data_IF_936254842739
#
_entry.id   IF_936254842739
#
_cell.length_a   1.000
_cell.length_b   1.000
_cell.length_c   1.000
_cell.angle_alpha   90.00
_cell.angle_beta   90.00
_cell.angle_gamma   90.00
#
_symmetry.space_group_name_H-M   'P 1'
#
loop_
_entity.id
_entity.type
_entity.pdbx_description
1 polymer ?
#
# COMPACT_ATOMS: atom_id res chain seq x y z
N UNK A 1 19.29 -17.91 0.12
CA UNK A 1 19.89 -17.37 -1.18
C UNK A 1 20.26 -16.11 -0.96
N UNK A 2 21.48 -15.51 -1.76
CA UNK A 2 21.90 -14.58 -1.87
C UNK A 2 20.74 -13.35 -2.17
N UNK A 3 21.12 -12.21 -1.32
CA UNK A 3 20.12 -11.15 -1.41
C UNK A 3 20.36 -10.34 -2.77
N UNK A 4 19.21 -10.42 -3.77
CA UNK A 4 19.64 -9.52 -4.84
C UNK A 4 20.22 -8.27 -4.80
N UNK A 5 21.58 -7.80 -5.65
CA UNK A 5 21.46 -6.69 -5.44
C UNK A 5 20.95 -5.59 -5.39
N UNK A 6 21.28 -4.33 -4.60
CA UNK A 6 20.52 -3.04 -5.20
C UNK A 6 20.38 -2.32 -6.22
N UNK A 7 21.48 -2.94 -7.01
CA UNK A 7 21.81 -2.23 -8.50
C UNK A 7 20.34 -3.10 -9.74
N UNK A 8 20.49 -4.56 -9.26
CA UNK A 8 19.61 -5.32 -10.11
C UNK A 8 18.53 -5.09 -9.97
N UNK A 9 17.64 -4.48 -8.85
CA UNK A 9 16.90 -4.33 -8.44
C UNK A 9 15.98 -2.90 -8.90
N UNK A 10 17.35 -1.92 -9.02
CA UNK A 10 16.85 -0.54 -9.44
C UNK A 10 16.35 -1.04 -10.91
N UNK A 11 17.58 -1.56 -11.85
CA UNK A 11 17.22 -1.91 -12.97
C UNK A 11 15.90 -2.08 -13.01
N UNK A 12 15.50 -3.11 -12.64
CA UNK A 12 14.34 -3.99 -13.12
C UNK A 12 13.39 -3.07 -12.68
N UNK A 13 13.11 -2.40 -11.53
CA UNK A 13 11.48 -1.13 -11.03
C UNK A 13 11.89 -0.38 -11.72
N UNK A 14 13.29 0.55 -11.99
CA UNK A 14 12.84 1.45 -13.23
C UNK A 14 12.18 1.34 -14.08
N UNK A 15 12.54 -0.11 -15.17
CA UNK A 15 11.85 0.05 -16.17
C UNK A 15 10.37 -0.69 -16.18
N UNK A 16 9.90 -0.64 -14.89
CA UNK A 16 8.37 -1.29 -14.57
C UNK A 16 7.53 0.44 -13.84
N UNK A 17 8.24 0.29 -13.35
CA UNK A 17 7.69 2.09 -12.76
C UNK A 17 7.86 3.27 -13.94
N UNK A 18 8.92 3.58 -14.21
CA UNK A 18 9.10 4.95 -15.38
C UNK A 18 8.18 4.59 -16.52
N UNK A 19 8.45 3.44 -17.27
CA UNK A 19 7.39 2.55 -18.16
C UNK A 19 6.18 3.18 -17.68
N UNK A 20 5.53 2.40 -16.74
CA UNK A 20 4.08 2.75 -16.48
C UNK A 20 4.25 4.24 -16.21
N UNK A 21 4.46 5.39 -15.39
CA UNK A 21 3.91 6.68 -15.59
C UNK A 21 4.10 6.87 -16.93
N UNK A 22 5.07 6.99 -17.82
CA UNK A 22 5.53 7.83 -19.00
C UNK A 22 4.26 7.13 -19.93
N UNK A 23 4.16 6.20 -19.83
CA UNK A 23 2.98 5.57 -21.13
C UNK A 23 1.39 5.59 -20.90
N UNK A 24 1.11 6.17 -19.26
CA UNK A 24 -0.54 6.20 -19.47
C UNK A 24 -1.00 7.37 -19.83
N UNK A 25 -2.06 6.80 -20.57
CA UNK A 25 -3.01 7.70 -21.24
C UNK A 25 -4.96 7.97 -20.58
N UNK A 26 -5.05 9.41 -19.99
CA UNK A 26 -4.65 10.64 -20.25
C UNK A 26 -2.83 10.66 -19.37
N UNK A 27 -2.19 11.33 -20.42
CA UNK A 27 -1.15 11.81 -19.52
C UNK A 27 -1.08 12.16 -17.85
N UNK A 28 -0.21 11.54 -16.88
CA UNK A 28 -0.05 12.07 -15.90
C UNK A 28 0.59 13.44 -15.11
N UNK A 29 -0.08 14.10 -14.25
CA UNK A 29 0.56 15.15 -14.05
C UNK A 29 2.23 15.14 -13.66
N UNK A 30 3.20 16.13 -14.10
CA UNK A 30 4.70 15.71 -13.96
C UNK A 30 5.29 15.71 -12.69
N UNK A 31 4.82 16.19 -11.48
CA UNK A 31 4.57 15.52 -10.52
C UNK A 31 4.76 14.45 -9.78
N UNK A 32 3.77 13.89 -10.50
CA UNK A 32 3.64 12.38 -9.98
C UNK A 32 4.65 11.88 -11.04
N UNK A 33 5.33 12.15 -12.59
CA UNK A 33 6.33 11.14 -13.40
C UNK A 33 7.48 11.52 -12.43
N UNK A 34 7.51 12.45 -12.23
CA UNK A 34 8.82 12.75 -10.88
C UNK A 34 9.02 12.27 -9.37
N UNK A 35 7.84 11.19 -9.24
CA UNK A 35 8.21 10.22 -8.30
C UNK A 35 8.56 9.22 -8.37
N UNK A 36 8.65 8.74 -10.38
CA UNK A 36 9.63 7.82 -10.43
C UNK A 36 10.74 7.22 -9.56
N UNK A 37 11.76 8.04 -9.59
CA UNK A 37 13.27 7.52 -8.98
C UNK A 37 12.51 7.15 -7.43
N UNK A 38 12.11 7.96 -7.07
CA UNK A 38 11.87 8.45 -5.61
C UNK A 38 11.03 6.96 -5.06
N UNK A 39 10.19 6.67 -5.72
CA UNK A 39 9.45 5.50 -5.72
C UNK A 39 10.20 4.21 -5.95
N UNK A 40 11.09 4.20 -6.69
CA UNK A 40 12.20 3.04 -7.23
C UNK A 40 13.24 2.92 -5.81
N UNK A 41 13.62 4.24 -5.27
CA UNK A 41 14.65 3.98 -4.48
C UNK A 41 14.23 3.60 -3.23
N UNK A 42 12.68 4.38 -2.65
CA UNK A 42 12.23 3.91 -1.48
C UNK A 42 11.23 2.42 -1.18
N UNK A 43 11.00 1.60 -2.24
CA UNK A 43 11.02 0.00 -2.48
C UNK A 43 12.07 -0.99 -2.08
N UNK A 44 13.70 -0.20 -3.32
CA UNK A 44 14.61 -0.71 -3.05
C UNK A 44 15.04 -1.09 -1.39
N UNK A 45 15.10 0.10 -0.77
CA UNK A 45 15.30 0.20 0.53
C UNK A 45 14.93 -0.12 1.65
N UNK A 46 13.30 -0.31 1.62
CA UNK A 46 12.16 -0.60 2.48
C UNK A 46 12.23 -2.29 2.55
N UNK A 47 12.62 -2.80 0.93
CA UNK A 47 12.98 -4.33 1.00
C UNK A 47 14.04 -4.81 1.71
N UNK A 48 15.39 -3.93 1.84
CA UNK A 48 16.34 -4.45 2.54
C UNK A 48 16.07 -3.89 3.97
N UNK A 49 15.83 -2.71 4.47
CA UNK A 49 15.44 -2.51 6.06
C UNK A 49 14.73 -3.78 6.28
N UNK A 50 13.93 -4.17 5.26
CA UNK A 50 12.78 -5.37 6.23
C UNK A 50 13.63 -6.61 6.30
N UNK A 51 14.41 -6.81 5.38
CA UNK A 51 15.48 -8.53 5.10
C UNK A 51 16.29 -8.15 6.62
N UNK A 52 17.16 -7.12 6.75
CA UNK A 52 17.68 -7.26 7.72
C UNK A 52 17.16 -6.81 9.10
N UNK A 53 15.90 -6.31 9.15
CA UNK A 53 15.13 -6.33 10.52
C UNK A 53 14.64 -7.21 11.38
N UNK A 54 13.72 -8.01 9.88
CA UNK A 54 12.75 -9.23 10.15
C UNK A 54 13.46 -9.95 10.45
N UNK A 55 14.51 -11.08 10.69
CA UNK A 55 14.98 -12.26 10.71
C UNK A 55 14.48 -13.61 11.11
N UNK A 56 14.40 -14.53 9.88
CA UNK A 56 13.30 -15.33 10.55
C UNK A 56 14.05 -16.08 11.68
N UNK A 57 13.18 -16.63 12.79
CA UNK A 57 13.29 -17.74 13.66
C UNK A 57 12.70 -19.04 13.84
N UNK A 58 13.24 -19.69 14.31
CA UNK A 58 12.26 -20.99 14.84
C UNK A 58 11.01 -20.76 14.86
N UNK A 59 10.51 -19.88 15.98
CA UNK A 59 9.20 -19.18 16.48
C UNK A 59 8.26 -18.18 15.18
N UNK A 60 9.47 -17.59 14.30
CA UNK A 60 8.80 -16.65 13.05
C UNK A 60 9.43 -17.25 12.25
N UNK A 61 9.57 -18.47 11.79
CA UNK A 61 10.18 -18.70 10.21
C UNK A 61 9.26 -18.46 9.04
N UNK A 62 8.43 -17.75 9.06
CA UNK A 62 7.71 -17.11 7.96
C UNK A 62 8.18 -15.85 7.36
N UNK A 63 9.24 -15.39 8.27
CA UNK A 63 9.53 -13.70 8.05
C UNK A 63 10.29 -13.75 7.31
N UNK A 64 10.39 -14.91 5.99
CA UNK A 64 11.15 -14.71 4.95
C UNK A 64 10.55 -13.83 3.48
N UNK A 65 11.47 -12.86 3.39
CA UNK A 65 11.08 -11.54 2.61
C UNK A 65 12.14 -12.25 1.87
N UNK A 66 11.37 -12.05 0.04
CA UNK A 66 11.90 -12.28 -1.05
C UNK A 66 11.86 -11.09 -1.90
N UNK A 67 12.61 -11.19 -3.09
CA UNK A 67 12.27 -10.25 -3.90
C UNK A 67 10.75 -9.68 -4.63
N UNK A 68 10.27 -11.24 -4.70
CA UNK A 68 8.59 -11.23 -5.09
C UNK A 68 7.78 -10.03 -3.99
N UNK A 69 7.89 -10.08 -2.79
CA UNK A 69 6.99 -8.96 -2.13
C UNK A 69 7.53 -7.65 -2.56
N UNK A 70 8.47 -6.89 -3.33
CA UNK A 70 8.81 -5.93 -3.75
C UNK A 70 8.00 -5.68 -5.12
N UNK A 71 8.32 -6.59 -6.14
CA UNK A 71 7.06 -6.88 -6.68
C UNK A 71 5.79 -6.48 -6.49
N UNK A 72 5.24 -7.33 -5.55
CA UNK A 72 3.77 -7.04 -5.03
C UNK A 72 3.47 -5.66 -4.71
N UNK A 73 4.30 -4.91 -3.95
CA UNK A 73 3.96 -3.42 -3.30
C UNK A 73 3.84 -2.63 -4.63
N UNK A 74 5.03 -2.66 -5.85
CA UNK A 74 4.83 -2.29 -7.05
C UNK A 74 3.56 -2.27 -7.92
N UNK A 75 3.17 -3.81 -8.01
CA UNK A 75 1.87 -3.67 -8.77
C UNK A 75 0.44 -3.07 -7.79
N UNK A 76 1.05 -3.69 -6.39
CA UNK A 76 -0.22 -2.76 -5.80
C UNK A 76 -0.34 -1.25 -5.75
N UNK A 77 0.81 -0.33 -5.70
CA UNK A 77 0.82 1.04 -6.71
C UNK A 77 0.30 1.00 -7.96
N UNK A 78 0.83 0.31 -8.76
CA UNK A 78 0.32 0.43 -10.23
C UNK A 78 -1.05 0.21 -10.82
N UNK A 79 -1.33 -0.76 -9.51
CA UNK A 79 -2.93 -1.56 -10.56
C UNK A 79 -4.19 -0.30 -9.86
N UNK A 80 -3.73 1.02 -8.92
CA UNK A 80 -4.82 1.87 -8.81
C UNK A 80 -5.23 2.69 -10.17
N UNK A 81 -6.37 2.97 -10.07
CA UNK A 81 -7.34 3.62 -11.17
C UNK A 81 -6.44 4.50 -11.76
N UNK A 82 -6.53 5.76 -12.71
CA UNK A 82 -5.78 6.86 -13.08
C UNK A 82 -6.37 7.82 -12.33
N UNK A 83 -7.34 7.97 -12.06
CA UNK A 83 -7.77 9.18 -11.21
C UNK A 83 -7.51 9.16 -9.80
N UNK A 84 -6.19 8.25 -8.87
CA UNK A 84 -5.78 8.10 -7.75
C UNK A 84 -4.13 8.83 -8.06
N UNK A 85 -3.60 8.77 -9.50
CA UNK A 85 -2.11 9.25 -9.74
C UNK A 85 -2.28 10.67 -10.29
N UNK A 86 -3.34 11.54 -9.60
CA UNK A 86 -3.79 13.07 -10.11
C UNK A 86 -2.62 14.04 -8.62
N UNK A 87 -2.44 13.71 -7.61
CA UNK A 87 -1.94 14.11 -6.44
C UNK A 87 -0.42 13.12 -5.96
N UNK A 88 0.95 13.91 -6.27
CA UNK A 88 2.06 12.91 -5.65
C UNK A 88 1.85 12.92 -4.16
N UNK A 89 1.30 13.45 -3.36
CA UNK A 89 1.00 12.51 -2.12
C UNK A 89 -0.01 11.30 -2.29
N UNK A 90 -0.58 11.03 -2.27
CA UNK A 90 -1.76 10.44 -2.72
C UNK A 90 -0.98 8.73 -3.30
N UNK A 91 -0.21 9.25 -4.24
CA UNK A 91 0.85 8.18 -4.99
C UNK A 91 2.23 7.62 -3.50
N UNK A 92 2.77 8.86 -2.71
CA UNK A 92 3.40 8.24 -1.67
C UNK A 92 2.81 7.36 -0.29
N UNK A 93 0.86 8.19 -0.33
CA UNK A 93 0.45 7.71 0.64
C UNK A 93 -0.29 6.40 0.79
N UNK A 94 -0.21 6.04 -0.39
CA UNK A 94 -0.42 4.62 -1.65
C UNK A 94 0.74 3.65 -1.47
N UNK A 95 1.86 3.96 -1.90
CA UNK A 95 3.07 2.97 -1.36
C UNK A 95 3.21 2.68 0.06
N UNK A 96 3.20 3.67 0.75
CA UNK A 96 2.96 3.32 2.43
C UNK A 96 2.16 2.35 2.48
N UNK A 97 0.65 2.62 2.26
CA UNK A 97 0.06 1.49 2.47
C UNK A 97 -0.10 0.15 1.81
N UNK A 98 0.85 0.19 0.92
CA UNK A 98 0.79 -0.95 -0.08
C UNK A 98 2.00 -1.71 0.62
N UNK A 99 2.99 -0.97 1.08
CA UNK A 99 4.01 -0.95 1.95
C UNK A 99 3.67 -2.12 3.23
N UNK A 100 2.82 -1.60 3.97
CA UNK A 100 1.95 -2.54 5.13
C UNK A 100 1.20 -3.57 4.90
N UNK A 101 0.62 -3.56 4.04
CA UNK A 101 -0.06 -4.95 3.13
C UNK A 101 0.82 -5.89 2.68
N UNK A 102 1.42 -5.72 2.55
CA UNK A 102 2.73 -6.62 1.49
C UNK A 102 4.09 -7.39 2.43
N UNK A 103 4.23 -6.02 3.69
CA UNK A 103 5.71 -6.61 4.40
C UNK A 103 4.69 -7.00 6.05
N UNK A 104 4.15 -5.87 6.29
CA UNK A 104 3.66 -5.60 7.84
C UNK A 104 3.05 -6.81 8.15
N UNK A 105 1.77 -6.81 7.22
CA UNK A 105 0.60 -7.84 7.46
C UNK A 105 1.26 -9.38 7.79
N UNK A 106 2.62 -9.89 7.73
CA UNK A 106 3.51 -10.62 7.79
C UNK A 106 4.09 -10.76 9.13
N UNK A 107 3.82 -10.19 10.18
CA UNK A 107 4.56 -9.57 11.38
C UNK A 107 3.47 -10.23 12.43
N UNK A 108 3.64 -10.83 12.96
CA UNK A 108 2.65 -11.16 14.20
C UNK A 108 2.86 -10.41 15.81
N UNK A 109 4.12 -10.20 16.48
CA UNK A 109 4.20 -9.36 17.26
C UNK A 109 3.77 -8.02 17.02
N UNK A 110 3.18 -7.32 17.99
CA UNK A 110 3.02 -5.83 17.62
C UNK A 110 4.36 -5.20 18.22
N UNK A 111 5.35 -5.64 18.98
CA UNK A 111 6.77 -5.15 19.25
C UNK A 111 7.50 -5.30 17.54
N UNK A 112 7.14 -6.13 16.64
CA UNK A 112 7.82 -6.03 15.26
C UNK A 112 6.96 -5.19 14.58
N UNK A 113 5.77 -5.54 14.21
CA UNK A 113 4.80 -4.44 13.92
C UNK A 113 5.09 -2.73 13.86
N UNK A 114 5.05 -2.14 15.48
CA UNK A 114 5.51 -0.70 15.27
C UNK A 114 7.55 -0.79 15.02
N UNK A 115 8.29 -1.86 14.89
CA UNK A 115 9.06 -1.61 14.67
C UNK A 115 9.11 -1.46 13.06
N UNK A 116 8.00 -1.72 12.13
CA UNK A 116 7.89 -2.06 10.78
C UNK A 116 7.14 -0.61 10.33
N UNK A 117 6.33 0.05 11.58
CA UNK A 117 5.61 1.38 11.53
C UNK A 117 6.63 2.07 11.03
N UNK A 118 7.46 2.42 12.05
CA UNK A 118 9.10 3.16 12.04
C UNK A 118 9.91 2.98 10.48
N UNK A 119 10.26 2.28 10.48
CA UNK A 119 11.22 1.71 9.74
C UNK A 119 10.06 2.44 8.17
N UNK A 120 9.11 1.86 7.80
CA UNK A 120 8.76 2.70 6.32
C UNK A 120 8.29 3.96 6.98
N UNK A 121 7.82 4.60 8.05
CA UNK A 121 8.13 5.96 8.08
C UNK A 121 9.55 6.60 7.54
N UNK A 122 9.94 6.04 8.11
CA UNK A 122 11.45 7.01 7.54
C UNK A 122 11.92 6.73 6.59
N UNK A 123 11.70 5.47 5.79
CA UNK A 123 12.01 5.51 4.04
C UNK A 123 10.67 6.30 3.47
N UNK A 124 9.82 6.36 3.85
CA UNK A 124 8.81 7.42 3.27
C UNK A 124 8.58 8.60 4.09
N UNK A 125 10.28 9.42 4.84
CA UNK A 125 10.09 10.46 5.61
C UNK A 125 11.81 10.92 4.06
N UNK A 126 12.47 10.22 3.90
CA UNK A 126 14.04 10.56 3.36
C UNK A 126 13.78 10.57 1.84
N UNK A 127 12.06 9.81 0.96
CA UNK A 127 12.14 9.81 -0.62
C UNK A 127 11.11 10.79 -0.76
N UNK A 128 10.10 10.82 0.47
CA UNK A 128 8.84 11.11 -0.24
C UNK A 128 8.65 12.50 0.46
N UNK A 129 9.12 13.19 1.76
CA UNK A 129 8.86 14.03 2.62
C UNK A 129 10.32 15.27 1.75
N UNK A 130 9.57 16.62 1.18
CA UNK A 130 10.60 17.34 0.81
C UNK A 130 10.69 18.62 2.31
N UNK A 131 11.88 19.25 1.82
CA UNK A 131 12.89 19.46 1.07
C UNK A 131 13.90 18.94 0.38
N UNK A 132 13.75 18.98 -1.26
CA UNK A 132 15.09 18.47 -1.53
C UNK A 132 15.45 18.23 -3.37
N UNK A 133 15.03 19.30 -3.69
CA UNK A 133 15.23 19.69 -5.40
C UNK A 133 15.14 18.87 -6.44
N UNK A 134 14.25 18.02 -8.02
CA UNK A 134 12.92 18.89 -7.80
C UNK A 134 11.70 17.81 -7.81
N UNK A 135 10.71 17.96 -6.90
CA UNK A 135 9.40 17.90 -6.84
C UNK A 135 8.66 19.13 -7.42
N UNK A 136 7.60 19.64 -7.93
CA UNK A 136 7.19 21.21 -7.82
C UNK A 136 6.90 21.84 -6.74
N UNK A 137 6.49 20.93 -5.82
CA UNK A 137 5.68 21.23 -4.59
C UNK A 137 5.54 20.15 -3.66
N UNK A 138 6.42 20.63 -2.17
CA UNK A 138 6.32 19.83 -1.13
C UNK A 138 4.88 19.43 -0.43
N UNK A 139 5.60 18.36 -0.24
CA UNK A 139 4.14 17.38 0.83
C UNK A 139 4.47 16.84 2.13
N UNK A 140 3.92 16.94 3.36
CA UNK A 140 4.03 16.02 4.57
C UNK A 140 2.99 15.33 4.21
N UNK A 141 2.99 13.85 4.94
CA UNK A 141 2.30 12.60 5.29
C UNK A 141 1.90 12.61 6.70
N UNK A 142 0.63 13.25 7.43
CA UNK A 142 1.01 13.30 8.57
C UNK A 142 -0.04 12.15 9.09
N UNK A 143 -0.57 11.37 8.10
CA UNK A 143 -1.56 10.15 8.03
C UNK A 143 -0.94 8.41 8.98
N UNK A 144 -0.83 7.96 9.63
CA UNK A 144 0.29 6.82 10.05
C UNK A 144 -0.25 6.14 9.18
N UNK A 145 0.74 4.58 9.05
CA UNK A 145 0.48 3.86 7.94
C UNK A 145 -0.80 2.62 7.91
N UNK A 146 -1.30 2.87 9.09
CA UNK A 146 -2.49 2.25 9.58
C UNK A 146 -3.63 2.95 9.54
N UNK A 147 -3.66 4.19 9.21
CA UNK A 147 -4.79 5.29 9.20
C UNK A 147 -5.52 5.14 8.16
N UNK A 148 -4.93 5.07 7.33
CA UNK A 148 -5.26 4.89 5.65
C UNK A 148 -5.33 3.59 5.13
N UNK A 149 -6.92 3.32 4.51
CA UNK A 149 -6.61 2.01 3.79
C UNK A 149 -7.60 2.68 2.36
N UNK A 150 -6.39 1.95 1.66
CA UNK A 150 -7.01 2.29 0.11
C UNK A 150 -7.30 0.62 0.08
N UNK A 151 -9.13 0.92 -0.22
CA UNK A 151 -9.87 -0.21 -0.22
C UNK A 151 -10.94 -0.45 -2.53
N UNK A 152 -11.22 -1.20 -2.79
CA UNK A 152 -12.50 -1.70 -3.79
C UNK A 152 -14.02 -1.44 -2.86
N UNK A 153 -14.33 -0.06 -2.65
CA UNK A 153 -15.56 -0.32 -2.01
C UNK A 153 -16.60 -0.45 -2.91
N UNK A 154 -17.21 -0.91 -4.27
CA UNK A 154 -18.04 -0.32 -5.73
C UNK A 154 -19.39 -0.11 -4.78
N UNK A 155 -19.94 1.27 -4.64
CA UNK A 155 -20.83 1.87 -3.82
C UNK A 155 -22.15 1.12 -4.43
N UNK A 156 -22.37 0.42 -5.78
CA UNK A 156 -23.13 -0.13 -6.76
C UNK A 156 -22.85 -1.74 -7.35
N UNK A 157 -23.29 -2.18 -7.53
CA UNK A 157 -22.43 -3.63 -8.24
C UNK A 157 -22.41 -3.35 -9.91
N UNK A 158 -23.02 -2.67 -10.03
CA UNK A 158 -22.81 -2.38 -11.54
C UNK A 158 -21.45 -1.02 -11.72
N UNK A 159 -21.19 -0.59 -10.64
CA UNK A 159 -19.83 0.59 -10.97
C UNK A 159 -18.49 -0.23 -11.00
N UNK A 160 -17.71 0.23 -11.92
CA UNK A 160 -16.65 0.01 -11.95
C UNK A 160 -15.69 -0.13 -10.64
N UNK A 161 -14.82 -1.22 -10.36
CA UNK A 161 -13.86 -0.92 -9.27
C UNK A 161 -13.21 -0.08 -9.07
N UNK A 162 -13.31 0.69 -8.08
CA UNK A 162 -12.08 2.09 -7.99
C UNK A 162 -11.72 1.98 -6.26
N UNK A 163 -9.91 1.83 -6.85
CA UNK A 163 -9.62 1.14 -5.55
C UNK A 163 -9.46 2.90 -5.21
N UNK A 164 -10.24 3.36 -4.09
CA UNK A 164 -9.47 4.36 -3.95
C UNK A 164 -9.33 4.69 -2.16
N UNK A 165 -8.63 5.68 -1.48
CA UNK A 165 -8.44 6.12 -0.53
C UNK A 165 -9.82 6.22 0.33
N UNK A 166 -9.40 5.56 1.43
CA UNK A 166 -10.83 6.12 2.70
C UNK A 166 -9.88 6.29 3.72
N UNK A 167 -10.22 7.51 4.71
CA UNK A 167 -9.83 7.50 6.17
C UNK A 167 -10.59 6.50 7.12
N UNK A 168 -9.98 5.89 8.28
CA UNK A 168 -10.62 5.08 9.18
C UNK A 168 -11.59 5.57 9.70
N UNK A 169 -13.26 5.35 9.74
CA UNK A 169 -14.19 6.62 10.61
C UNK A 169 -15.20 5.57 10.03
N UNK A 170 -16.30 6.56 9.87
CA UNK A 170 -17.90 6.25 10.24
C UNK A 170 -17.85 6.12 8.00
N UNK A 171 -17.48 6.43 7.55
CA UNK A 171 -17.98 6.13 5.85
C UNK A 171 -17.52 4.75 5.62
N UNK A 172 -16.72 3.99 6.33
CA UNK A 172 -16.00 2.79 5.85
C UNK A 172 -16.69 1.90 6.88
N UNK A 173 -16.94 2.16 7.90
CA UNK A 173 -17.70 1.70 8.92
C UNK A 173 -19.80 1.37 7.82
N UNK A 174 -20.00 2.70 7.41
CA UNK A 174 -21.28 2.59 6.85
C UNK A 174 -21.12 1.49 5.89
N UNK A 175 -20.71 1.96 5.04
CA UNK A 175 -20.12 1.06 3.83
C UNK A 175 -19.85 -0.50 4.01
N UNK A 176 -19.49 -0.74 4.79
CA UNK A 176 -19.19 -2.41 5.52
C UNK A 176 -20.20 -2.83 5.94
N UNK A 177 -21.41 -2.05 6.82
CA UNK A 177 -22.52 -2.61 7.70
C UNK A 177 -23.77 -2.53 6.11
N UNK A 178 -23.82 -1.69 5.34
CA UNK A 178 -24.72 -1.62 4.05
C UNK A 178 -24.39 -3.23 3.76
N UNK A 179 -22.81 -3.48 3.10
CA UNK A 179 -23.05 -4.59 2.55
C UNK A 179 -23.17 -5.70 3.37
N UNK A 180 -22.98 -5.78 4.56
CA UNK A 180 -23.49 -7.26 5.27
C UNK A 180 -24.71 -6.58 5.39
N UNK A 181 -25.82 -5.92 5.62
CA UNK A 181 -26.93 -6.06 5.68
C UNK A 181 -26.99 -6.49 4.07
N UNK A 182 -26.60 -6.18 2.92
CA UNK A 182 -27.06 -6.61 1.56
C UNK A 182 -26.98 -8.24 0.74
N UNK A 183 -26.20 -8.43 2.39
CA UNK A 183 -25.28 -10.49 2.23
C UNK A 183 -26.57 -10.89 2.66
N UNK A 184 -26.75 -10.01 3.56
CA UNK A 184 -28.07 -10.79 4.54
C UNK A 184 -29.31 -11.05 4.44
N UNK A 185 -29.51 -10.42 3.28
CA UNK A 185 -30.57 -10.09 2.47
C UNK A 185 -30.68 -11.08 1.21
N UNK A 186 -29.61 -11.15 0.80
CA UNK A 186 -29.41 -11.84 -0.39
C UNK A 186 -29.07 -13.74 0.10
N UNK A 187 -28.54 -14.28 0.94
CA UNK A 187 -28.25 -15.16 1.76
C UNK A 187 -29.02 -15.73 2.45
N UNK A 188 -29.14 -17.52 2.12
CA UNK A 188 -30.05 -18.11 3.55
C UNK A 188 -29.19 -18.49 4.11
N UNK A 189 -28.06 -17.55 5.02
CA UNK A 189 -27.39 -17.81 6.13
C UNK A 189 -26.90 -16.86 6.44
N UNK A 190 -28.17 -15.80 6.79
CA UNK A 190 -27.64 -14.73 7.54
C UNK A 190 -26.68 -14.72 8.65
N UNK A 191 -25.23 -13.64 8.67
CA UNK A 191 -24.09 -13.51 9.60
C UNK A 191 -24.35 -12.37 10.54
N UNK A 192 -24.25 -12.04 11.66
CA UNK A 192 -24.66 -11.23 12.71
C UNK A 192 -23.09 -10.57 12.97
N UNK A 193 -22.51 -10.37 12.34
CA UNK A 193 -20.93 -9.58 12.49
C UNK A 193 -20.85 -7.96 13.01
N UNK A 194 -20.57 -8.15 14.32
CA UNK A 194 -19.87 -6.56 14.81
C UNK A 194 -19.01 -6.05 14.08
N UNK A 195 -19.01 -4.65 13.27
CA UNK A 195 -17.84 -4.41 12.58
C UNK A 195 -16.98 -3.49 13.22
N UNK A 196 -16.09 -3.43 13.77
CA UNK A 196 -14.99 -2.88 14.35
C UNK A 196 -14.20 -2.23 13.79
N UNK A 197 -13.23 -1.54 13.62
CA UNK A 197 -12.39 -1.00 12.80
C UNK A 197 -11.46 -2.27 12.59
N UNK A 198 -10.59 -3.17 13.94
CA UNK A 198 -10.05 -4.17 13.18
C UNK A 198 -10.98 -5.29 12.14
N UNK A 199 -11.74 -5.09 12.14
CA UNK A 199 -12.88 -6.13 11.77
C UNK A 199 -12.96 -5.51 9.80
N UNK A 200 -12.63 -3.92 9.64
CA UNK A 200 -13.03 -3.87 8.48
C UNK A 200 -11.62 -3.53 7.81
N UNK A 201 -10.62 -3.15 8.78
CA UNK A 201 -9.00 -3.29 8.20
C UNK A 201 -9.16 -4.77 7.95
N UNK A 202 -9.70 -5.72 8.75
CA UNK A 202 -9.57 -7.29 7.99
C UNK A 202 -10.22 -7.25 6.85
N UNK A 203 -11.40 -7.13 6.27
CA UNK A 203 -11.92 -7.19 5.47
C UNK A 203 -11.18 -6.58 4.19
N UNK A 204 -10.96 -5.38 4.20
CA UNK A 204 -10.04 -4.55 3.36
C UNK A 204 -9.15 -5.37 3.26
N UNK A 205 -8.39 -6.00 3.81
CA UNK A 205 -7.06 -7.08 3.53
C UNK A 205 -7.06 -8.13 2.58
N UNK A 206 -8.89 -8.83 3.27
CA UNK A 206 -9.09 -9.72 2.21
C UNK A 206 -9.39 -9.40 0.74
N UNK A 207 -10.53 -8.00 0.88
CA UNK A 207 -11.22 -7.77 -0.45
C UNK A 207 -9.40 -7.71 -1.56
N UNK A 208 -8.70 -6.73 -1.08
CA UNK A 208 -7.64 -6.66 -2.09
C UNK A 208 -6.62 -7.59 -2.25
N UNK A 209 -7.09 -9.19 -1.68
CA UNK A 209 -6.47 -10.19 -2.21
C UNK A 209 -6.64 -11.31 -3.13
N UNK A 210 -8.66 -11.00 -3.08
CA UNK A 210 -9.63 -11.48 -4.48
C UNK A 210 -10.02 -11.27 -5.31
#
# INVERSE_FOLDING_TARGET
MPQVGTAAMTTIFSSIIAGFLSNQKPSLPATVQELAQPLIDATVELYHKACSTFLPTPSKSHYKFNLRYSSSLVNGVLHVSSGCYQVASTVAKLWTHEGCRVFQDRLIDSADRNAFDQVISDVQRDYFTYPKEPLSEPFEIEELPNQLVFADFPERPAQPQIYKEFKMGDELSRISMDRLDDYNLASQKPMHLILFDDTILHLARIARII
#
